data_IF_971451670005
#
_entry.id   IF_971451670005
#
_cell.length_a   1.000
_cell.length_b   1.000
_cell.length_c   1.000
_cell.angle_alpha   90.00
_cell.angle_beta   90.00
_cell.angle_gamma   90.00
#
_symmetry.space_group_name_H-M   'P 1'
#
loop_
_entity.id
_entity.type
_entity.pdbx_description
1 polymer ?
#
# COMPACT_ATOMS: atom_id res chain seq x y z
N UNK A 1 17.55 2.55 71.77
CA UNK A 1 16.46 3.01 72.59
C UNK A 1 15.26 2.78 71.88
N UNK A 2 14.05 2.00 72.75
CA UNK A 2 12.82 2.44 71.87
C UNK A 2 12.37 3.71 71.28
N UNK A 3 11.63 3.27 70.04
CA UNK A 3 10.38 3.87 69.78
C UNK A 3 9.76 3.42 68.65
N UNK A 4 8.33 2.91 68.90
CA UNK A 4 6.93 2.28 68.63
C UNK A 4 6.70 2.26 67.67
N UNK A 5 6.57 1.11 66.93
CA UNK A 5 5.72 0.86 66.15
C UNK A 5 3.98 0.44 67.13
N UNK A 6 3.02 1.47 65.82
CA UNK A 6 1.66 0.62 65.35
C UNK A 6 1.35 1.11 64.16
N UNK A 7 0.67 0.17 64.09
CA UNK A 7 -0.75 0.44 63.00
C UNK A 7 -1.10 0.81 61.97
N UNK A 8 -1.37 -0.30 60.83
CA UNK A 8 -2.22 -0.28 59.54
C UNK A 8 -2.58 0.90 58.64
N UNK A 9 -1.99 0.95 57.15
CA UNK A 9 -2.36 2.24 56.27
C UNK A 9 -2.35 1.42 55.64
N UNK A 10 -2.94 0.66 54.70
CA UNK A 10 -3.52 0.36 53.20
C UNK A 10 -4.79 0.48 53.03
N UNK A 11 -5.36 1.80 53.28
CA UNK A 11 -6.63 1.97 52.65
C UNK A 11 -6.54 3.09 51.90
N UNK A 12 -6.07 3.29 50.70
CA UNK A 12 -5.64 4.24 49.61
C UNK A 12 -5.52 3.31 48.41
N UNK A 13 -6.58 3.01 48.17
CA UNK A 13 -6.60 2.92 46.41
C UNK A 13 -8.11 3.14 45.54
N UNK A 14 -9.13 3.82 45.83
CA UNK A 14 -10.20 3.81 45.41
C UNK A 14 -9.84 5.41 44.76
N UNK A 15 -10.86 5.40 43.55
CA UNK A 15 -10.82 6.55 42.54
C UNK A 15 -10.15 6.54 41.50
N UNK A 16 -9.57 6.10 40.60
CA UNK A 16 -9.73 6.19 39.45
C UNK A 16 -10.68 5.52 38.13
N UNK A 17 -11.52 6.78 38.54
CA UNK A 17 -12.84 6.66 37.58
C UNK A 17 -12.61 7.56 35.95
N UNK A 18 -11.62 6.81 35.36
CA UNK A 18 -11.54 8.15 34.06
C UNK A 18 -12.43 7.07 32.71
N UNK A 19 -12.77 7.39 31.76
CA UNK A 19 -13.50 7.29 30.90
C UNK A 19 -14.31 5.92 30.37
N UNK A 20 -15.89 6.74 31.06
CA UNK A 20 -17.24 6.34 29.78
C UNK A 20 -16.75 7.06 29.24
N UNK A 21 -16.39 6.76 28.05
CA UNK A 21 -17.51 7.61 26.17
C UNK A 21 -16.02 6.68 25.50
N UNK A 22 -16.48 5.35 25.17
CA UNK A 22 -16.02 5.16 23.84
C UNK A 22 -17.05 5.30 22.76
N UNK A 23 -17.14 6.74 22.21
CA UNK A 23 -18.47 6.68 20.82
C UNK A 23 -18.57 5.15 20.51
N UNK A 24 -20.08 4.56 20.39
CA UNK A 24 -20.54 3.63 19.77
C UNK A 24 -19.66 3.41 18.24
N UNK A 25 -18.69 2.68 18.17
CA UNK A 25 -18.18 2.06 17.14
C UNK A 25 -19.48 1.84 16.24
N UNK A 26 -19.76 2.88 15.25
CA UNK A 26 -20.54 2.74 14.51
C UNK A 26 -20.83 1.46 13.67
N UNK A 27 -21.18 0.51 13.81
CA UNK A 27 -21.49 -1.26 13.30
C UNK A 27 -21.98 -0.72 11.79
N UNK A 28 -20.81 -0.33 10.95
CA UNK A 28 -20.73 -0.63 9.79
C UNK A 28 -19.89 -1.89 9.58
N UNK A 29 -20.57 -2.58 10.40
CA UNK A 29 -19.81 -4.01 9.94
C UNK A 29 -19.62 -4.71 8.50
N UNK A 30 -18.66 -4.74 7.97
CA UNK A 30 -18.30 -4.28 6.47
C UNK A 30 -19.10 -6.12 6.12
N UNK A 31 -19.80 -6.18 4.87
CA UNK A 31 -20.57 -7.67 4.69
C UNK A 31 -19.05 -8.27 4.45
N UNK A 32 -17.97 -7.75 4.31
CA UNK A 32 -16.32 -8.77 3.89
C UNK A 32 -16.02 -9.38 5.15
N UNK A 33 -16.46 -8.99 6.39
CA UNK A 33 -16.27 -9.18 8.03
C UNK A 33 -17.10 -11.09 8.16
N UNK A 34 -17.54 -11.15 6.89
CA UNK A 34 -18.44 -12.80 6.87
C UNK A 34 -17.92 -13.79 6.25
N UNK A 35 -16.66 -13.44 5.32
CA UNK A 35 -15.72 -14.65 5.15
C UNK A 35 -14.81 -15.03 5.75
N UNK A 36 -15.00 -16.77 6.26
CA UNK A 36 -14.02 -17.29 7.25
C UNK A 36 -12.79 -17.39 6.45
N UNK A 37 -12.47 -17.51 5.39
CA UNK A 37 -11.33 -17.80 4.62
C UNK A 37 -10.42 -16.19 5.00
N UNK A 38 -11.10 -15.27 4.96
CA UNK A 38 -9.91 -13.76 5.17
C UNK A 38 -10.17 -13.59 6.55
N UNK A 39 -11.26 -14.06 7.34
CA UNK A 39 -10.51 -14.05 8.92
C UNK A 39 -9.71 -14.53 9.19
N UNK A 40 -9.62 -15.95 8.64
CA UNK A 40 -8.26 -16.68 9.13
C UNK A 40 -7.22 -16.08 8.45
N UNK A 41 -7.19 -15.79 7.11
CA UNK A 41 -6.09 -14.95 7.17
C UNK A 41 -5.13 -13.94 7.55
N UNK A 42 -6.48 -13.32 7.96
CA UNK A 42 -6.00 -11.63 8.56
C UNK A 42 -5.37 -12.47 10.26
N UNK A 43 -5.98 -13.16 11.00
CA UNK A 43 -5.09 -13.65 12.33
C UNK A 43 -4.11 -14.00 11.87
N UNK A 44 -3.90 -14.97 10.87
CA UNK A 44 -2.52 -15.35 10.51
C UNK A 44 -1.30 -14.07 9.89
N UNK A 45 -1.71 -13.63 8.92
CA UNK A 45 -1.33 -12.39 8.78
C UNK A 45 -0.84 -11.56 10.16
N UNK A 46 -1.18 -11.13 11.36
CA UNK A 46 -1.30 -10.50 12.59
C UNK A 46 -0.22 -11.30 12.91
N UNK A 47 -0.42 -12.58 13.05
CA UNK A 47 0.61 -13.28 13.76
C UNK A 47 1.90 -13.31 13.24
N UNK A 48 2.19 -13.76 12.00
CA UNK A 48 3.28 -13.10 11.18
C UNK A 48 3.62 -11.98 11.43
N UNK A 49 3.29 -10.91 11.18
CA UNK A 49 3.43 -9.37 11.39
C UNK A 49 4.09 -8.76 12.74
N UNK A 50 3.27 -9.25 13.79
CA UNK A 50 3.37 -8.87 15.24
C UNK A 50 4.23 -9.47 15.49
N UNK A 51 4.31 -10.82 15.72
CA UNK A 51 4.63 -11.73 16.90
C UNK A 51 6.13 -12.44 15.84
N UNK A 52 6.24 -12.32 15.16
CA UNK A 52 7.04 -12.87 14.10
C UNK A 52 8.26 -11.79 13.31
N UNK A 53 7.94 -10.80 12.87
CA UNK A 53 7.99 -9.08 12.85
C UNK A 53 8.62 -9.74 11.14
N UNK A 54 7.59 -10.78 10.37
CA UNK A 54 8.24 -11.51 9.19
C UNK A 54 6.53 -11.15 8.45
N UNK A 55 6.76 -10.31 7.35
CA UNK A 55 5.72 -9.52 6.04
C UNK A 55 5.72 -11.31 5.29
N UNK A 56 3.83 -11.56 5.32
CA UNK A 56 3.68 -12.77 4.65
C UNK A 56 2.39 -12.37 3.53
N UNK A 57 2.21 -13.03 2.47
CA UNK A 57 1.09 -13.31 1.53
C UNK A 57 0.74 -14.25 1.88
N UNK A 58 -0.61 -14.72 1.06
CA UNK A 58 -1.17 -15.71 1.17
C UNK A 58 -1.31 -16.15 -0.65
N UNK A 59 -1.09 -17.54 -0.92
CA UNK A 59 -0.89 -18.21 -2.50
C UNK A 59 -1.41 -19.22 -2.73
N UNK A 60 -2.71 -19.33 -2.72
CA UNK A 60 -3.10 -20.58 -2.96
C UNK A 60 -3.65 -21.30 -2.30
N UNK A 61 -3.94 -20.17 -0.83
CA UNK A 61 -4.43 -20.38 0.73
C UNK A 61 -3.21 -20.53 1.84
N UNK A 62 -2.18 -20.69 1.05
CA UNK A 62 -0.89 -20.84 1.56
C UNK A 62 -0.13 -19.70 2.43
N UNK A 63 0.12 -19.31 3.82
CA UNK A 63 1.42 -18.56 3.70
C UNK A 63 2.58 -18.39 3.08
N UNK A 64 3.03 -17.13 2.11
CA UNK A 64 4.69 -16.98 1.64
C UNK A 64 4.91 -15.93 2.36
N UNK A 65 6.12 -16.43 3.08
CA UNK A 65 7.37 -14.93 3.79
C UNK A 65 7.73 -14.09 2.40
N UNK A 66 8.04 -12.62 2.69
CA UNK A 66 7.88 -11.80 1.64
C UNK A 66 9.77 -11.52 2.24
N UNK A 67 10.37 -11.56 1.09
CA UNK A 67 12.24 -11.50 1.04
C UNK A 67 12.43 -9.91 1.74
N UNK A 68 13.44 -10.21 2.33
CA UNK A 68 13.92 -8.75 3.25
C UNK A 68 13.63 -7.75 2.20
N UNK A 69 13.59 -6.79 2.32
CA UNK A 69 13.65 -5.60 1.59
C UNK A 69 14.91 -4.82 1.37
N UNK A 70 15.59 -4.73 0.58
CA UNK A 70 16.41 -4.07 0.24
C UNK A 70 16.30 -2.34 0.85
N UNK A 71 17.64 -1.76 0.84
CA UNK A 71 17.74 -0.08 0.73
C UNK A 71 17.00 0.17 -0.19
N UNK A 72 17.76 -0.02 -1.36
CA UNK A 72 17.09 0.66 -3.08
C UNK A 72 15.63 0.27 -2.86
N UNK A 73 14.89 -0.76 -2.29
CA UNK A 73 13.45 -1.34 -2.99
C UNK A 73 13.17 -0.11 -1.80
N UNK A 74 13.03 -0.35 -0.52
CA UNK A 74 12.55 1.14 0.49
C UNK A 74 12.35 2.07 0.13
N UNK A 75 13.92 2.95 -0.66
CA UNK A 75 13.81 3.80 -1.03
C UNK A 75 12.59 4.49 -2.19
N UNK A 76 13.00 3.19 -3.00
CA UNK A 76 12.11 3.79 -4.44
C UNK A 76 10.96 3.80 -4.34
N UNK A 77 9.92 2.80 -2.94
CA UNK A 77 8.72 2.95 -2.77
C UNK A 77 8.41 4.23 -2.21
N UNK A 78 9.39 4.37 -1.09
CA UNK A 78 9.32 5.86 -0.52
C UNK A 78 9.13 6.97 -1.19
N UNK A 79 10.19 7.01 -2.59
CA UNK A 79 9.98 8.46 -3.69
C UNK A 79 8.77 8.21 -4.66
N UNK A 80 8.48 6.91 -5.11
CA UNK A 80 7.03 7.00 -5.07
C UNK A 80 5.79 7.11 -4.70
N UNK A 81 6.17 6.72 -3.52
CA UNK A 81 4.69 7.13 -2.39
C UNK A 81 4.36 8.78 -2.75
N UNK A 82 5.88 9.21 -2.38
CA UNK A 82 5.76 10.77 -2.24
C UNK A 82 5.42 11.15 -3.26
N UNK A 83 6.06 11.06 -4.59
CA UNK A 83 5.98 11.53 -5.96
C UNK A 83 4.07 11.67 -6.06
N UNK A 84 3.64 10.47 -5.91
CA UNK A 84 2.44 9.82 -6.26
C UNK A 84 1.13 10.60 -5.02
N UNK A 85 1.69 10.87 -3.95
CA UNK A 85 0.87 11.80 -3.11
C UNK A 85 0.60 13.02 -2.91
N UNK A 86 1.58 13.80 -3.40
CA UNK A 86 2.05 15.28 -3.66
C UNK A 86 1.19 15.34 -4.90
N UNK A 87 1.32 14.84 -6.10
CA UNK A 87 0.62 15.04 -7.26
C UNK A 87 -1.06 14.81 -7.32
N UNK A 88 -1.26 13.87 -6.63
CA UNK A 88 -2.63 13.67 -6.58
C UNK A 88 -3.27 14.59 -5.21
N UNK A 89 -2.87 14.87 -4.10
CA UNK A 89 -3.13 16.21 -3.31
C UNK A 89 -3.17 17.26 -3.86
N UNK A 90 -2.21 17.87 -5.20
CA UNK A 90 -2.09 18.94 -5.30
C UNK A 90 -2.71 19.41 -7.16
N UNK A 91 -3.68 18.07 -7.71
CA UNK A 91 -4.19 17.92 -8.33
C UNK A 91 -3.82 17.86 -9.89
N UNK A 92 -2.17 17.55 -9.75
CA UNK A 92 -1.44 18.38 -10.86
C UNK A 92 -1.30 17.80 -12.24
N UNK A 93 -1.83 16.60 -12.38
CA UNK A 93 -2.08 16.07 -13.76
C UNK A 93 -3.31 16.02 -14.58
N UNK A 94 -3.85 16.59 -14.61
CA UNK A 94 -5.23 16.08 -15.54
C UNK A 94 -5.02 15.81 -16.79
N UNK A 95 -5.64 15.07 -17.32
CA UNK A 95 -5.91 14.41 -19.07
C UNK A 95 -5.97 16.19 -19.54
N UNK A 96 -4.78 16.33 -20.73
CA UNK A 96 -5.22 17.68 -21.14
C UNK A 96 -6.80 17.94 -21.62
N UNK A 97 -7.35 18.88 -20.76
CA UNK A 97 -9.06 18.93 -20.94
C UNK A 97 -9.89 18.37 -19.73
N UNK A 98 -9.47 17.35 -18.80
CA UNK A 98 -10.64 16.80 -17.72
C UNK A 98 -10.33 16.93 -16.50
N UNK A 99 -11.53 16.00 -15.92
CA UNK A 99 -12.06 16.59 -14.17
C UNK A 99 -10.12 16.22 -13.31
N UNK A 100 -10.27 16.29 -12.35
CA UNK A 100 -9.06 16.42 -11.50
C UNK A 100 -8.81 14.62 -11.30
N UNK A 101 -7.88 14.10 -11.06
CA UNK A 101 -7.82 13.04 -10.71
C UNK A 101 -8.03 12.40 -9.52
N UNK A 102 -9.10 11.59 -8.98
CA UNK A 102 -9.83 10.88 -7.63
C UNK A 102 -9.47 9.65 -7.42
N UNK A 103 -8.06 9.48 -7.41
CA UNK A 103 -7.48 8.11 -7.02
C UNK A 103 -7.00 8.23 -5.53
N UNK A 104 -7.05 7.30 -4.45
CA UNK A 104 -6.61 7.01 -2.81
C UNK A 104 -5.29 6.16 -3.37
N UNK A 105 -4.25 6.62 -2.73
CA UNK A 105 -3.06 5.79 -2.70
C UNK A 105 -2.95 5.46 -1.53
N UNK A 106 -2.63 4.08 -1.22
CA UNK A 106 -1.79 3.27 -0.09
C UNK A 106 -0.92 2.60 -0.28
N UNK A 107 -0.17 1.88 0.60
CA UNK A 107 0.95 1.45 0.46
C UNK A 107 0.62 0.16 1.60
N UNK A 108 1.37 -0.99 1.63
CA UNK A 108 1.57 -1.93 2.62
C UNK A 108 0.18 -2.15 3.14
N UNK A 109 -0.72 -2.58 1.82
CA UNK A 109 -2.57 -2.87 2.37
C UNK A 109 -2.57 -4.73 1.64
N UNK A 110 -3.44 -5.13 2.32
CA UNK A 110 -3.26 -6.78 1.97
C UNK A 110 -4.61 -6.82 1.20
N UNK A 111 -4.36 -7.08 -0.05
CA UNK A 111 -5.80 -7.12 -0.78
C UNK A 111 -5.81 -8.77 -1.20
N UNK A 112 -7.40 -9.08 -1.08
CA UNK A 112 -7.08 -10.38 -1.72
C UNK A 112 -7.71 -10.88 -3.24
N UNK A 113 -7.24 -11.17 -3.88
CA UNK A 113 -7.64 -11.53 -5.15
C UNK A 113 -7.98 -13.05 -5.60
N UNK A 114 -8.61 -13.12 -6.95
CA UNK A 114 -9.33 -14.36 -6.86
C UNK A 114 -10.40 -15.29 -5.77
N UNK A 115 -11.32 -14.41 -5.59
CA UNK A 115 -12.19 -14.69 -4.17
C UNK A 115 -11.44 -14.87 -3.05
N UNK A 116 -10.53 -14.34 -2.87
CA UNK A 116 -9.39 -14.79 -1.12
C UNK A 116 -8.47 -16.01 -1.25
N UNK A 117 -8.59 -16.50 -2.29
CA UNK A 117 -7.37 -17.79 -3.11
C UNK A 117 -6.16 -16.95 -2.87
N UNK A 118 -5.61 -15.62 -2.73
CA UNK A 118 -4.44 -15.17 -2.76
C UNK A 118 -4.64 -13.88 -2.19
N UNK A 119 -3.77 -13.87 -0.92
CA UNK A 119 -3.66 -12.36 -0.38
C UNK A 119 -2.39 -11.40 -0.71
N UNK A 120 -2.69 -10.66 -1.14
CA UNK A 120 -1.22 -10.25 -2.10
C UNK A 120 -1.36 -8.88 -1.63
N UNK A 121 0.05 -8.47 -1.25
CA UNK A 121 0.77 -6.90 -0.62
C UNK A 121 1.42 -5.85 -1.22
N UNK A 122 0.66 -5.63 -2.76
CA UNK A 122 1.29 -4.45 -3.29
C UNK A 122 2.07 -3.60 -2.44
N UNK A 123 3.26 -2.91 -3.52
CA UNK A 123 4.38 -1.89 -2.78
C UNK A 123 3.57 -0.48 -2.51
N UNK A 124 2.82 -0.06 -3.71
CA UNK A 124 1.65 0.83 -4.12
C UNK A 124 0.28 0.38 -4.33
N UNK A 125 -0.64 0.75 -4.07
CA UNK A 125 -2.35 0.18 -4.95
C UNK A 125 -2.91 1.81 -4.89
N UNK A 126 -3.55 1.96 -5.98
CA UNK A 126 -4.36 2.92 -6.51
C UNK A 126 -6.09 2.48 -6.35
N UNK A 127 -6.55 2.84 -5.39
CA UNK A 127 -8.07 2.80 -5.72
C UNK A 127 -8.63 4.46 -5.84
N UNK A 128 -9.73 4.22 -6.49
CA UNK A 128 -10.75 5.33 -7.45
C UNK A 128 -11.56 6.12 -6.36
N UNK A 129 -11.25 7.29 -5.80
CA UNK A 129 -11.76 8.43 -4.14
C UNK A 129 -13.18 8.26 -4.06
N UNK A 130 -14.03 7.33 -5.56
CA UNK A 130 -15.55 7.35 -5.53
C UNK A 130 -15.69 6.68 -4.29
N UNK A 131 -14.78 5.45 -4.52
CA UNK A 131 -14.71 3.87 -3.32
C UNK A 131 -15.26 4.57 -1.93
N UNK A 132 -16.35 4.66 -1.31
CA UNK A 132 -16.62 5.25 -0.03
C UNK A 132 -15.90 3.73 0.90
N UNK A 133 -15.64 4.18 2.11
CA UNK A 133 -15.11 3.08 2.96
C UNK A 133 -13.97 2.29 2.45
N UNK A 134 -12.68 3.00 2.17
CA UNK A 134 -11.04 2.69 1.96
C UNK A 134 -10.81 2.16 3.59
N UNK A 135 -11.04 2.86 4.72
CA UNK A 135 -11.09 2.33 5.91
C UNK A 135 -11.00 0.80 6.47
N UNK A 136 -10.29 0.02 6.25
CA UNK A 136 -9.91 -1.64 6.44
C UNK A 136 -8.94 -1.67 7.23
N UNK A 137 -8.95 -1.63 8.81
CA UNK A 137 -7.37 -2.16 9.22
C UNK A 137 -7.69 -4.25 9.01
N UNK A 138 -8.16 -4.53 8.18
CA UNK A 138 -8.09 -5.69 7.86
C UNK A 138 -7.83 -6.26 5.92
N UNK A 139 -7.94 -7.64 5.77
CA UNK A 139 -7.97 -7.73 4.43
C UNK A 139 -8.72 -7.14 3.72
N UNK A 140 -8.73 -6.32 2.34
CA UNK A 140 -9.58 -5.75 1.59
C UNK A 140 -9.68 -6.83 0.42
N UNK A 141 -11.23 -6.82 0.14
CA UNK A 141 -11.45 -7.60 -1.17
C UNK A 141 -11.76 -6.20 -2.17
N UNK A 142 -11.64 -5.44 -2.24
CA UNK A 142 -11.56 -4.17 -3.00
C UNK A 142 -10.42 -3.98 -4.03
N UNK A 143 -10.12 -4.60 -5.62
CA UNK A 143 -9.64 -4.31 -6.10
C UNK A 143 -9.09 -2.86 -7.12
N UNK A 144 -8.01 -2.93 -6.44
CA UNK A 144 -7.42 -1.41 -6.95
C UNK A 144 -7.57 -1.21 -8.63
N UNK A 145 -7.76 0.17 -8.80
CA UNK A 145 -7.43 0.04 -10.42
C UNK A 145 -5.70 -0.10 -11.14
N UNK A 146 -4.77 0.50 -10.32
CA UNK A 146 -3.71 0.72 -10.52
C UNK A 146 -2.68 -0.35 -9.26
N UNK A 147 -1.36 -1.19 -9.50
CA UNK A 147 -1.05 -1.69 -8.46
C UNK A 147 0.72 -1.14 -9.33
N UNK A 148 1.47 -0.78 -8.48
CA UNK A 148 2.84 -1.03 -8.55
C UNK A 148 3.98 -1.98 -7.61
N UNK A 149 4.40 -2.50 -8.08
CA UNK A 149 5.52 -3.10 -7.40
C UNK A 149 7.12 -2.80 -7.75
N UNK A 150 7.63 -3.16 -7.00
CA UNK A 150 9.30 -2.72 -6.90
C UNK A 150 9.83 -3.81 -6.85
N UNK A 151 10.97 -4.79 -7.83
CA UNK A 151 11.51 -6.01 -7.59
C UNK A 151 12.59 -6.17 -6.38
N UNK A 152 12.39 -6.64 -6.08
CA UNK A 152 13.67 -6.94 -5.04
C UNK A 152 14.47 -7.68 -5.56
N UNK A 153 15.67 -7.77 -5.34
CA UNK A 153 16.98 -8.71 -5.73
C UNK A 153 17.00 -10.23 -5.20
N UNK A 154 16.60 -11.16 -5.84
CA UNK A 154 16.76 -12.48 -6.03
C UNK A 154 15.68 -13.03 -5.56
N UNK A 155 14.26 -12.19 -6.10
CA UNK A 155 13.05 -12.31 -6.14
C UNK A 155 12.22 -11.48 -7.12
N UNK A 156 12.79 -11.43 -8.02
CA UNK A 156 12.04 -10.56 -9.39
C UNK A 156 11.25 -11.21 -10.11
N UNK A 157 10.85 -12.60 -9.95
CA UNK A 157 10.59 -13.38 -10.89
C UNK A 157 8.75 -13.17 -10.44
N UNK A 158 8.83 -13.17 -8.91
CA UNK A 158 7.36 -12.91 -8.20
C UNK A 158 6.88 -11.79 -9.05
N UNK A 159 7.85 -10.68 -8.98
CA UNK A 159 7.24 -9.31 -9.97
C UNK A 159 6.64 -9.22 -11.13
N UNK A 160 7.46 -10.07 -11.67
CA UNK A 160 7.43 -10.51 -13.62
C UNK A 160 6.59 -11.03 -13.92
N UNK A 161 5.98 -12.50 -13.02
CA UNK A 161 5.81 -13.48 -13.26
C UNK A 161 4.58 -13.86 -12.76
N UNK A 162 4.76 -14.43 -11.25
CA UNK A 162 3.65 -14.75 -10.50
C UNK A 162 2.97 -13.71 -9.97
N UNK A 163 3.26 -12.60 -9.82
CA UNK A 163 2.15 -11.34 -9.24
C UNK A 163 1.58 -11.05 -10.99
N UNK A 164 2.41 -10.78 -11.90
CA UNK A 164 1.54 -10.50 -13.34
C UNK A 164 0.45 -11.35 -13.60
N UNK A 165 0.43 -12.75 -12.96
CA UNK A 165 -1.32 -13.19 -13.63
C UNK A 165 -1.72 -13.34 -12.14
N UNK A 166 -1.27 -12.94 -11.19
CA UNK A 166 -2.60 -13.06 -10.29
C UNK A 166 -3.43 -11.06 -10.58
N UNK A 167 -2.50 -10.34 -10.75
CA UNK A 167 -2.82 -8.74 -10.35
C UNK A 167 -3.34 -8.85 -11.97
N UNK A 168 -3.48 -8.64 -12.81
CA UNK A 168 -3.43 -8.42 -14.26
C UNK A 168 -5.36 -8.76 -14.62
N UNK A 169 -5.63 -9.95 -14.20
CA UNK A 169 -6.86 -10.15 -14.12
C UNK A 169 -7.70 -9.24 -13.12
N UNK A 170 -7.23 -8.75 -12.48
CA UNK A 170 -8.46 -7.49 -11.31
C UNK A 170 -7.85 -6.45 -11.69
N UNK A 171 -6.95 -6.02 -11.97
CA UNK A 171 -6.23 -4.51 -12.19
C UNK A 171 -6.01 -4.05 -13.59
N UNK A 172 -6.35 -2.71 -13.66
CA UNK A 172 -6.39 -2.01 -14.73
C UNK A 172 -5.13 -1.80 -15.71
N UNK A 173 -4.42 -1.82 -14.61
CA UNK A 173 -2.81 -1.36 -14.70
C UNK A 173 -1.72 -2.01 -13.74
N UNK A 174 -0.73 -2.67 -13.87
CA UNK A 174 0.03 -3.46 -13.10
C UNK A 174 1.40 -2.74 -13.46
N UNK A 175 1.96 -2.31 -12.81
CA UNK A 175 3.38 -1.34 -13.20
C UNK A 175 4.38 -2.07 -12.17
N UNK A 176 5.33 -2.69 -12.96
CA UNK A 176 6.65 -3.06 -12.10
C UNK A 176 7.93 -2.01 -12.67
N UNK A 177 8.45 -1.48 -11.26
CA UNK A 177 9.82 -1.18 -11.04
C UNK A 177 11.11 -1.88 -10.72
N UNK A 178 11.34 -2.36 -11.98
CA UNK A 178 12.78 -3.06 -12.08
C UNK A 178 13.89 -2.64 -11.61
N UNK A 179 14.43 -2.58 -10.43
CA UNK A 179 15.37 -2.00 -10.08
C UNK A 179 17.00 -3.17 -9.89
N UNK A 180 16.59 -4.30 -10.59
CA UNK A 180 17.78 -5.29 -10.57
C UNK A 180 19.14 -4.25 -11.45
N UNK A 181 20.13 -4.90 -11.47
CA UNK A 181 21.74 -4.76 -11.79
C UNK A 181 21.68 -3.07 -12.07
N UNK A 182 21.35 -2.18 -11.52
CA UNK A 182 21.50 -0.68 -11.17
C UNK A 182 20.65 0.31 -12.68
N UNK A 183 20.10 -0.84 -13.74
CA UNK A 183 19.73 -0.52 -14.64
C UNK A 183 17.97 -0.24 -14.53
N UNK A 184 17.51 0.73 -14.37
CA UNK A 184 16.16 0.77 -13.56
C UNK A 184 15.25 1.06 -14.91
N UNK A 185 14.22 0.11 -14.94
CA UNK A 185 13.56 -0.01 -16.11
C UNK A 185 11.83 -0.37 -15.98
N UNK A 186 10.73 0.57 -16.20
CA UNK A 186 9.77 0.75 -16.02
C UNK A 186 8.84 -0.48 -16.90
N UNK A 187 7.97 -1.39 -16.04
CA UNK A 187 7.15 -2.03 -16.94
C UNK A 187 6.12 -1.67 -16.87
N UNK A 188 5.35 -1.38 -17.75
CA UNK A 188 3.64 -0.62 -17.33
C UNK A 188 2.64 -2.45 -18.17
N UNK A 189 1.78 -2.99 -17.58
CA UNK A 189 1.05 -4.11 -18.15
C UNK A 189 -0.23 -3.85 -18.22
N UNK A 190 -1.13 -3.65 -18.70
CA UNK A 190 -2.03 -3.31 -19.30
C UNK A 190 -3.16 -4.08 -19.67
N UNK A 191 -4.94 -4.29 -18.61
CA UNK A 191 -5.54 -5.29 -19.05
C UNK A 191 -6.06 -5.42 -20.66
N UNK A 192 -6.78 -4.92 -20.82
CA UNK A 192 -7.40 -4.55 -22.03
C UNK A 192 -6.95 -4.32 -23.16
N UNK A 193 -5.54 -4.58 -23.23
CA UNK A 193 -4.68 -4.37 -24.70
C UNK A 193 -3.71 -5.58 -25.18
N UNK A 194 -3.16 -6.34 -23.87
CA UNK A 194 -1.77 -7.16 -24.33
C UNK A 194 -0.80 -6.59 -24.03
N UNK A 195 -0.66 -5.55 -23.91
CA UNK A 195 0.51 -4.13 -23.91
C UNK A 195 1.10 -4.53 -23.11
N UNK A 196 2.75 -4.58 -22.78
CA UNK A 196 3.09 -4.22 -21.99
C UNK A 196 4.34 -3.25 -22.77
N UNK A 197 4.06 -2.54 -22.12
CA UNK A 197 4.86 -1.25 -22.89
C UNK A 197 6.77 -0.95 -21.84
N UNK A 198 7.73 -0.86 -22.04
CA UNK A 198 8.81 -0.68 -21.45
C UNK A 198 9.28 0.79 -21.58
N UNK A 199 9.70 1.17 -20.29
CA UNK A 199 10.16 2.61 -20.29
C UNK A 199 11.59 2.83 -19.76
N UNK A 200 12.21 3.84 -19.87
CA UNK A 200 13.23 4.12 -19.31
C UNK A 200 12.99 5.21 -18.19
N UNK A 201 14.40 4.59 -16.77
CA UNK A 201 14.64 5.24 -15.41
C UNK A 201 13.42 5.83 -14.99
N UNK A 202 13.27 7.39 -15.77
CA UNK A 202 12.33 8.01 -15.84
C UNK A 202 11.00 8.60 -16.62
N UNK A 203 9.61 8.00 -16.37
CA UNK A 203 8.52 8.85 -17.19
C UNK A 203 7.11 8.58 -16.37
N UNK A 204 6.49 9.55 -17.19
CA UNK A 204 4.79 9.91 -16.93
C UNK A 204 4.29 8.69 -17.42
N UNK A 205 4.00 8.22 -16.95
CA UNK A 205 2.55 7.08 -17.10
C UNK A 205 1.36 7.74 -17.24
N UNK A 206 0.48 7.12 -18.21
CA UNK A 206 -0.89 7.41 -18.63
C UNK A 206 -1.39 5.94 -18.03
N UNK A 207 -1.90 6.29 -16.73
CA UNK A 207 -3.12 4.97 -16.56
C UNK A 207 -4.47 4.90 -17.24
N UNK A 208 -4.86 3.92 -17.12
CA UNK A 208 -6.38 3.29 -17.71
C UNK A 208 -7.21 3.99 -17.03
N UNK A 209 -7.34 4.40 -15.24
CA UNK A 209 -8.11 5.38 -14.90
C UNK A 209 -8.29 6.99 -14.97
N UNK A 210 -7.02 7.36 -15.58
CA UNK A 210 -7.20 8.67 -16.74
C UNK A 210 -6.08 9.33 -15.84
N UNK A 211 -5.69 8.65 -14.90
CA UNK A 211 -4.57 9.69 -13.95
C UNK A 211 -2.98 9.57 -14.79
N UNK A 212 -1.95 10.45 -14.89
CA UNK A 212 -1.26 10.54 -14.90
C UNK A 212 -0.51 10.62 -13.68
N UNK A 213 0.90 9.62 -13.76
CA UNK A 213 1.72 9.22 -12.85
C UNK A 213 3.08 8.93 -13.05
N UNK A 214 3.83 10.39 -12.67
CA UNK A 214 5.63 10.36 -12.62
C UNK A 214 6.10 8.86 -11.74
N UNK A 215 6.70 7.88 -12.44
CA UNK A 215 7.66 7.35 -11.73
C UNK A 215 9.32 7.47 -12.29
N UNK A 216 10.16 7.39 -11.05
CA UNK A 216 11.11 7.57 -11.14
C UNK A 216 11.87 6.36 -10.38
N UNK A 217 12.85 6.25 -10.75
CA UNK A 217 13.39 5.08 -10.23
C UNK A 217 14.42 5.45 -9.41
N UNK A 218 15.12 5.05 -7.92
CA UNK A 218 16.01 5.65 -6.77
C UNK A 218 17.61 5.94 -7.46
N UNK A 219 18.27 6.72 -7.15
CA UNK A 219 19.24 7.57 -7.37
C UNK A 219 19.55 8.16 -8.50
N UNK A 220 18.37 8.73 -8.79
CA UNK A 220 18.20 9.71 -9.41
C UNK A 220 17.34 10.93 -8.64
N UNK A 221 18.12 12.08 -8.05
CA UNK A 221 17.99 13.25 -7.86
C UNK A 221 16.74 13.81 -9.21
N UNK A 222 15.23 13.58 -8.51
CA UNK A 222 14.63 14.71 -9.35
C UNK A 222 14.70 15.65 -8.78
N UNK A 223 15.93 16.14 -9.58
CA UNK A 223 16.61 17.25 -9.28
C UNK A 223 16.11 18.45 -11.00
N UNK A 224 15.40 17.59 -11.65
CA UNK A 224 14.64 18.88 -12.35
C UNK A 224 12.63 18.93 -11.87
N UNK A 225 12.57 20.25 -11.96
CA UNK A 225 11.25 20.68 -12.28
C UNK A 225 10.10 20.26 -12.85
N UNK A 226 10.53 19.01 -13.40
CA UNK A 226 9.45 18.10 -14.40
C UNK A 226 9.24 16.86 -13.16
N UNK A 227 9.66 16.19 -12.29
CA UNK A 227 8.84 16.04 -11.09
C UNK A 227 8.74 16.38 -9.61
N UNK A 228 9.16 17.24 -9.11
CA UNK A 228 8.64 18.29 -7.87
C UNK A 228 8.48 19.66 -8.62
N UNK A 229 7.28 20.04 -8.43
CA UNK A 229 6.54 21.77 -7.98
C UNK A 229 7.78 22.48 -8.63
N UNK A 230 7.06 22.99 -9.92
CA UNK A 230 7.11 24.62 -9.99
C UNK A 230 5.71 25.27 -10.10
N UNK A 231 5.07 25.61 -9.75
CA UNK A 231 5.53 27.03 -8.98
C UNK A 231 4.24 27.43 -7.62
N UNK A 232 4.86 28.02 -6.61
CA UNK A 232 5.34 29.25 -6.12
C UNK A 232 5.22 30.24 -6.97
N UNK A 233 4.30 31.24 -7.84
CA UNK A 233 4.84 32.12 -8.15
C UNK A 233 3.49 33.31 -7.67
N UNK A 234 4.18 34.28 -6.74
CA UNK A 234 3.62 35.53 -6.28
C UNK A 234 2.51 35.79 -7.46
N UNK A 235 1.55 35.80 -6.76
CA UNK A 235 0.32 37.29 -6.99
C UNK A 235 -0.56 37.12 -5.64
#
# INVERSE_FOLDING_TARGET
MFIRRPLSLLSRFNKIKLIQSIPALSSTTSIYDQNPSLIAYKKIIDIYDFYLNTKIEIENGLPVPSTATSLIHGRTIMDIGTVVKFEIKSGLRKRSGGKLCQCDVVTDVNIAFTEGKHVKRPDVAFFFTREKNLDVDSVTTRIPHCVINVTSPGNASKDLITNLDIYLPGVNDYIVVDVREGAQKIIHYTQHKDRKHMYDKRSTLQLTCGCNLAVCAADIECDDKSCLVHHFIQR
#
